data_IF_826853701425
#
_entry.id   IF_826853701425
#
_cell.length_a   1.000
_cell.length_b   1.000
_cell.length_c   1.000
_cell.angle_alpha   90.00
_cell.angle_beta   90.00
_cell.angle_gamma   90.00
#
_symmetry.space_group_name_H-M   'P 1'
#
loop_
_entity.id
_entity.type
_entity.pdbx_description
1 polymer ?
#
# COMPACT_ATOMS: atom_id res chain seq x y z
N UNK A 1 -28.57 50.58 -15.93
CA UNK A 1 -29.24 49.94 -16.72
C UNK A 1 -28.29 49.49 -18.17
N UNK A 2 -27.93 48.06 -17.95
CA UNK A 2 -28.43 46.81 -17.16
C UNK A 2 -29.04 45.56 -18.50
N UNK A 3 -28.27 44.48 -18.68
CA UNK A 3 -28.72 43.41 -19.28
C UNK A 3 -27.76 42.83 -20.52
N UNK A 4 -26.69 42.03 -19.61
CA UNK A 4 -26.89 40.79 -19.58
C UNK A 4 -26.68 40.21 -21.59
N UNK A 5 -25.71 39.39 -21.84
CA UNK A 5 -25.29 38.73 -22.45
C UNK A 5 -24.99 37.22 -21.51
N UNK A 6 -26.02 36.15 -21.99
CA UNK A 6 -25.30 35.23 -21.35
C UNK A 6 -24.31 33.86 -22.77
N UNK A 7 -23.48 34.09 -22.03
CA UNK A 7 -22.62 32.98 -22.74
C UNK A 7 -22.39 31.50 -21.60
N UNK A 8 -23.00 30.64 -22.48
CA UNK A 8 -22.99 29.28 -22.30
C UNK A 8 -21.84 28.88 -22.27
N UNK A 9 -21.24 28.16 -21.54
CA UNK A 9 -19.92 27.40 -21.40
C UNK A 9 -20.09 26.46 -20.66
N UNK A 10 -20.49 24.81 -21.60
CA UNK A 10 -20.51 24.18 -20.83
C UNK A 10 -19.70 23.30 -21.97
N UNK A 11 -19.20 22.40 -20.64
CA UNK A 11 -17.91 20.99 -21.62
C UNK A 11 -16.65 21.15 -21.69
N UNK A 12 -16.12 21.11 -20.25
CA UNK A 12 -14.28 20.62 -20.72
C UNK A 12 -13.84 19.45 -19.42
N UNK A 13 -15.16 18.90 -18.87
CA UNK A 13 -15.20 17.83 -17.63
C UNK A 13 -14.98 16.21 -18.09
N UNK A 14 -15.21 16.50 -19.14
CA UNK A 14 -15.20 15.09 -19.64
C UNK A 14 -13.88 14.03 -20.86
N UNK A 15 -12.72 15.23 -20.82
CA UNK A 15 -11.91 14.17 -21.38
C UNK A 15 -10.83 13.42 -20.20
N UNK A 16 -10.86 13.51 -19.54
CA UNK A 16 -10.26 12.42 -18.43
C UNK A 16 -11.04 11.41 -17.93
N UNK A 17 -12.17 11.60 -18.06
CA UNK A 17 -12.72 10.27 -17.02
C UNK A 17 -13.07 8.74 -18.73
N UNK A 18 -12.55 9.22 -19.71
CA UNK A 18 -12.86 8.38 -20.76
C UNK A 18 -11.55 7.86 -21.22
N UNK A 19 -10.77 8.63 -20.64
CA UNK A 19 -9.08 8.33 -21.28
C UNK A 19 -8.77 6.96 -20.20
N UNK A 20 -9.13 7.28 -18.91
CA UNK A 20 -8.80 6.19 -17.56
C UNK A 20 -9.68 4.98 -17.52
N UNK A 21 -10.85 5.20 -18.56
CA UNK A 21 -12.37 3.82 -18.52
C UNK A 21 -11.07 3.40 -20.03
N UNK A 22 -10.70 3.74 -20.88
CA UNK A 22 -9.75 2.90 -21.74
C UNK A 22 -8.94 2.44 -21.81
N UNK A 23 -7.47 3.07 -20.58
CA UNK A 23 -6.76 2.18 -20.35
C UNK A 23 -7.07 0.67 -19.06
N UNK A 24 -7.92 1.31 -18.08
CA UNK A 24 -8.51 0.07 -17.45
C UNK A 24 -8.75 -1.50 -18.37
N UNK A 25 -9.81 -1.13 -19.34
CA UNK A 25 -10.21 -1.79 -20.79
C UNK A 25 -9.08 -3.10 -20.88
N UNK A 26 -7.84 -2.09 -21.22
CA UNK A 26 -6.82 -2.78 -21.93
C UNK A 26 -6.00 -3.82 -21.18
N UNK A 27 -5.56 -3.57 -19.63
CA UNK A 27 -4.80 -4.04 -18.77
C UNK A 27 -5.80 -5.58 -18.46
N UNK A 28 -7.27 -5.87 -18.28
CA UNK A 28 -7.70 -6.84 -18.11
C UNK A 28 -7.97 -7.87 -19.18
N UNK A 29 -7.50 -7.94 -20.53
CA UNK A 29 -7.76 -8.43 -21.58
C UNK A 29 -6.88 -9.29 -22.22
N UNK A 30 -5.50 -9.31 -21.13
CA UNK A 30 -4.31 -10.21 -21.21
C UNK A 30 -5.01 -11.31 -21.55
N UNK A 31 -5.38 -12.14 -22.54
CA UNK A 31 -5.20 -13.43 -23.46
C UNK A 31 -4.55 -14.64 -22.44
N UNK A 32 -5.74 -15.35 -22.34
CA UNK A 32 -5.69 -16.47 -21.54
C UNK A 32 -5.39 -17.64 -22.53
N UNK A 33 -4.42 -17.68 -23.15
CA UNK A 33 -3.60 -18.92 -23.54
C UNK A 33 -3.45 -20.40 -22.70
N UNK A 34 -4.58 -21.26 -22.86
CA UNK A 34 -4.64 -22.46 -22.37
C UNK A 34 -3.69 -22.79 -22.53
N UNK A 35 -2.41 -23.32 -22.14
CA UNK A 35 -1.52 -24.38 -22.11
C UNK A 35 -1.82 -25.60 -21.60
N UNK A 36 -2.30 -26.26 -22.52
CA UNK A 36 -2.79 -27.90 -22.42
C UNK A 36 -1.10 -28.03 -21.56
N UNK A 37 -1.39 -28.93 -20.38
CA UNK A 37 -0.72 -29.86 -19.71
C UNK A 37 -0.65 -30.85 -19.92
N UNK A 38 -0.27 -31.83 -20.77
CA UNK A 38 -0.09 -33.13 -21.00
C UNK A 38 0.49 -33.21 -19.47
N UNK A 39 -0.34 -33.85 -18.61
CA UNK A 39 -0.32 -34.91 -17.58
C UNK A 39 0.44 -35.97 -17.35
N UNK A 40 1.44 -36.38 -17.47
CA UNK A 40 2.11 -38.10 -17.38
C UNK A 40 1.64 -38.40 -15.51
N UNK A 41 1.70 -39.40 -16.05
CA UNK A 41 1.10 -40.09 -13.97
C UNK A 41 2.40 -40.31 -13.21
N UNK A 42 2.58 -38.84 -12.79
CA UNK A 42 3.33 -38.52 -11.56
C UNK A 42 3.13 -40.13 -10.93
N UNK A 43 4.46 -40.85 -10.48
CA UNK A 43 4.60 -41.83 -9.56
C UNK A 43 4.90 -41.47 -8.25
N UNK A 44 3.82 -41.97 -7.10
CA UNK A 44 4.06 -42.17 -5.88
C UNK A 44 5.44 -42.04 -5.39
N UNK A 45 6.13 -42.67 -5.86
CA UNK A 45 7.91 -42.47 -5.37
C UNK A 45 8.45 -41.28 -5.85
N UNK A 46 7.93 -40.19 -6.63
CA UNK A 46 8.56 -38.85 -6.95
C UNK A 46 7.74 -37.79 -6.18
N UNK A 47 7.04 -37.99 -5.65
CA UNK A 47 5.82 -37.22 -4.60
C UNK A 47 6.60 -37.62 -3.42
N UNK A 48 6.89 -38.46 -2.66
CA UNK A 48 7.54 -39.30 -1.59
C UNK A 48 8.73 -38.46 -1.52
N UNK A 49 9.51 -38.89 -2.65
CA UNK A 49 11.46 -38.03 -2.81
C UNK A 49 11.32 -36.59 -2.73
N UNK A 50 10.06 -35.81 -3.29
CA UNK A 50 9.97 -34.45 -3.44
C UNK A 50 9.93 -33.95 -2.09
N UNK A 51 8.76 -34.66 -1.34
CA UNK A 51 8.55 -34.08 0.40
C UNK A 51 9.70 -34.46 1.13
N UNK A 52 10.14 -35.70 1.10
CA UNK A 52 11.58 -35.95 1.94
C UNK A 52 12.65 -35.16 1.38
N UNK A 53 12.97 -34.63 0.60
CA UNK A 53 14.01 -33.21 -0.02
C UNK A 53 13.97 -32.47 0.17
N UNK A 54 12.60 -31.47 0.43
CA UNK A 54 12.07 -30.44 1.01
C UNK A 54 12.04 -30.42 2.51
N UNK A 55 11.65 -31.65 3.10
CA UNK A 55 11.93 -31.47 4.91
C UNK A 55 12.95 -31.43 5.21
N UNK A 56 13.84 -31.99 4.62
CA UNK A 56 15.63 -32.32 4.32
C UNK A 56 16.28 -30.94 4.26
N UNK A 57 15.63 -30.37 3.05
CA UNK A 57 16.45 -28.67 2.77
C UNK A 57 15.67 -28.02 4.13
N UNK A 58 14.29 -27.95 4.88
CA UNK A 58 14.44 -27.66 5.84
C UNK A 58 14.93 -27.57 6.97
N UNK A 59 15.22 -28.96 7.47
CA UNK A 59 15.55 -29.47 8.96
C UNK A 59 17.40 -29.01 8.56
N UNK A 60 17.84 -29.43 7.36
CA UNK A 60 19.47 -28.72 7.50
C UNK A 60 19.53 -27.53 7.35
N UNK A 61 18.62 -26.53 7.05
CA UNK A 61 19.01 -24.90 7.26
C UNK A 61 18.50 -24.86 8.85
N UNK A 62 17.76 -25.29 9.33
CA UNK A 62 17.28 -24.75 11.16
C UNK A 62 18.66 -25.31 11.70
N UNK A 63 19.43 -26.53 11.41
CA UNK A 63 21.05 -26.88 12.24
C UNK A 63 21.40 -26.21 12.37
N UNK A 64 21.75 -24.77 11.38
CA UNK A 64 23.13 -24.27 11.49
C UNK A 64 23.48 -22.58 11.94
N UNK A 65 21.85 -22.73 12.74
CA UNK A 65 21.15 -21.60 13.35
C UNK A 65 21.58 -21.57 15.14
N UNK A 66 21.98 -22.68 15.22
CA UNK A 66 22.41 -23.02 16.58
C UNK A 66 23.77 -22.87 16.91
N UNK A 67 24.84 -21.84 16.74
CA UNK A 67 26.09 -21.94 17.17
C UNK A 67 26.39 -20.24 17.07
N UNK A 68 26.44 -19.74 18.75
CA UNK A 68 27.00 -18.95 19.43
C UNK A 68 27.84 -17.80 18.58
N UNK A 69 26.75 -17.14 17.72
CA UNK A 69 27.47 -15.68 16.97
C UNK A 69 26.18 -14.16 17.62
N UNK A 70 26.70 -13.18 17.95
CA UNK A 70 25.56 -12.47 17.83
C UNK A 70 24.51 -12.38 16.11
N UNK A 71 23.66 -12.56 15.96
CA UNK A 71 22.39 -12.13 14.78
C UNK A 71 23.14 -10.71 14.88
N UNK A 72 23.61 -10.51 13.75
CA UNK A 72 23.16 -9.33 13.13
C UNK A 72 22.20 -8.88 12.90
N UNK A 73 21.31 -8.27 13.22
CA UNK A 73 19.57 -7.94 13.21
C UNK A 73 19.49 -7.39 12.06
N UNK A 74 18.56 -8.70 11.01
CA UNK A 74 18.77 -7.70 9.35
C UNK A 74 17.78 -7.10 9.61
N UNK A 75 17.75 -5.95 9.54
CA UNK A 75 16.73 -5.32 9.23
C UNK A 75 16.13 -5.21 8.34
N UNK A 76 15.26 -5.74 8.11
CA UNK A 76 13.52 -6.09 7.24
C UNK A 76 12.64 -5.13 7.65
N UNK A 77 12.34 -4.46 8.96
CA UNK A 77 11.53 -3.66 9.59
C UNK A 77 11.96 -2.13 8.95
N UNK A 78 12.28 -1.82 7.85
CA UNK A 78 12.62 -0.36 7.44
C UNK A 78 11.58 -0.32 5.80
N UNK A 79 11.68 -0.97 5.17
CA UNK A 79 11.22 -0.96 3.61
C UNK A 79 9.45 -0.91 4.03
N UNK A 80 9.27 -1.26 4.64
CA UNK A 80 7.64 -1.60 5.10
C UNK A 80 7.19 -0.39 5.88
N UNK A 81 7.71 0.37 6.02
CA UNK A 81 7.35 1.62 6.89
C UNK A 81 7.46 2.64 6.31
N UNK A 82 7.65 3.35 5.27
CA UNK A 82 7.91 4.31 4.47
C UNK A 82 6.41 4.25 3.65
N UNK A 83 5.86 5.56 3.24
CA UNK A 83 5.09 5.45 2.12
C UNK A 83 5.32 5.61 1.29
N UNK A 84 4.76 5.07 -0.08
CA UNK A 84 5.15 5.31 -1.80
C UNK A 84 4.26 6.79 -2.31
N UNK A 85 4.83 7.75 -2.88
CA UNK A 85 4.07 8.96 -3.46
C UNK A 85 2.83 8.99 -3.49
N UNK A 86 2.18 8.14 -3.84
CA UNK A 86 0.87 7.90 -3.98
C UNK A 86 -0.11 7.93 -2.60
N UNK A 87 0.78 7.38 -1.93
CA UNK A 87 0.23 7.36 -0.24
C UNK A 87 0.04 8.11 0.46
N UNK A 88 1.66 8.97 0.34
CA UNK A 88 1.92 10.43 0.73
C UNK A 88 0.92 11.37 0.19
N UNK A 89 0.48 11.87 -1.07
CA UNK A 89 -0.39 12.44 -1.81
C UNK A 89 -1.70 12.65 -0.81
N UNK A 90 -1.95 10.81 -0.94
CA UNK A 90 -3.53 10.12 0.22
C UNK A 90 -2.82 11.02 1.17
N UNK A 91 -1.92 10.64 2.00
CA UNK A 91 -1.75 11.34 3.55
C UNK A 91 -2.09 12.81 3.76
N UNK A 92 -2.18 13.10 2.30
CA UNK A 92 -1.87 15.00 3.13
C UNK A 92 -3.08 15.48 2.29
N UNK A 93 -4.02 14.95 1.73
CA UNK A 93 -5.43 14.84 1.18
C UNK A 93 -6.30 14.79 2.24
N UNK A 94 -5.99 13.76 3.73
CA UNK A 94 -6.95 13.69 4.62
C UNK A 94 -5.86 14.66 5.64
N UNK A 95 -5.16 15.36 5.54
CA UNK A 95 -4.57 16.10 6.63
C UNK A 95 -5.32 17.31 6.10
N UNK A 96 -5.65 18.07 4.57
CA UNK A 96 -5.94 19.04 4.43
C UNK A 96 -7.71 19.25 5.88
N UNK A 97 -8.23 18.14 5.78
CA UNK A 97 -9.52 17.97 6.20
C UNK A 97 -9.27 18.64 7.52
N UNK A 98 -8.30 18.08 8.25
CA UNK A 98 -8.26 18.29 9.92
C UNK A 98 -7.43 19.74 9.89
N UNK A 99 -6.67 20.38 9.06
CA UNK A 99 -5.77 21.10 9.20
C UNK A 99 -6.06 22.62 9.95
N UNK A 100 -7.70 22.66 10.05
CA UNK A 100 -8.31 23.91 10.93
C UNK A 100 -7.50 23.52 12.72
N UNK A 101 -7.26 22.32 12.84
CA UNK A 101 -7.16 21.89 14.73
C UNK A 101 -5.88 20.95 14.47
N UNK A 102 -4.93 19.87 13.04
CA UNK A 102 -3.88 19.85 13.32
C UNK A 102 -3.27 19.99 11.71
N UNK A 103 -1.46 20.03 12.18
CA UNK A 103 -0.83 20.34 11.04
C UNK A 103 0.23 19.44 11.32
N UNK A 104 0.90 19.32 10.36
CA UNK A 104 1.76 17.91 10.02
C UNK A 104 2.91 18.84 10.69
N UNK A 105 3.69 18.60 11.83
CA UNK A 105 4.77 18.98 11.97
C UNK A 105 6.71 17.76 11.62
N UNK A 106 6.25 16.67 10.88
CA UNK A 106 7.44 16.29 10.28
C UNK A 106 7.49 16.42 8.64
N UNK A 107 8.54 15.92 8.14
CA UNK A 107 8.17 16.23 6.52
C UNK A 107 7.35 14.45 5.93
N UNK A 108 6.87 15.06 5.09
CA UNK A 108 5.75 14.01 4.46
C UNK A 108 6.32 12.75 4.01
N UNK A 109 7.66 12.74 3.57
CA UNK A 109 8.23 11.83 3.55
C UNK A 109 8.60 10.86 4.51
N UNK A 110 8.82 11.06 5.44
CA UNK A 110 8.48 10.39 7.10
C UNK A 110 7.37 10.13 7.04
N UNK A 111 6.66 10.17 6.56
CA UNK A 111 5.21 9.63 7.17
C UNK A 111 5.46 8.04 6.65
N UNK A 112 4.68 7.02 8.31
CA UNK A 112 4.21 5.73 7.92
C UNK A 112 3.11 5.38 7.89
N UNK A 113 2.81 3.82 7.39
CA UNK A 113 2.08 3.23 6.43
C UNK A 113 0.91 3.68 8.02
N UNK A 114 1.86 3.36 9.13
CA UNK A 114 0.78 3.46 10.58
C UNK A 114 0.18 4.95 10.79
N UNK A 115 0.63 6.20 10.57
CA UNK A 115 0.23 6.76 10.73
C UNK A 115 -1.12 7.38 9.53
N UNK A 116 -0.68 6.96 8.20
CA UNK A 116 -1.73 6.80 7.27
C UNK A 116 -2.91 6.18 7.49
N UNK A 117 -3.01 4.87 8.50
CA UNK A 117 -3.71 4.34 8.68
C UNK A 117 -4.67 5.06 10.06
N UNK A 118 -4.09 6.28 10.61
CA UNK A 118 -4.42 6.29 11.80
C UNK A 118 -5.31 7.56 11.19
N UNK A 119 -4.83 8.55 10.24
CA UNK A 119 -5.40 9.68 9.72
C UNK A 119 -6.83 9.04 8.54
N UNK A 120 -6.53 7.87 8.20
CA UNK A 120 -7.71 7.17 7.34
C UNK A 120 -8.73 7.01 8.41
N UNK A 121 -8.45 6.04 9.57
CA UNK A 121 -9.50 6.19 10.59
C UNK A 121 -10.01 7.28 11.24
N UNK A 122 -9.40 7.97 11.53
CA UNK A 122 -9.86 9.42 11.81
C UNK A 122 -10.56 10.55 11.10
N UNK A 123 -10.70 10.02 9.65
CA UNK A 123 -11.31 10.67 8.86
C UNK A 123 -13.16 10.03 8.14
N UNK A 124 -12.56 8.72 8.90
CA UNK A 124 -13.65 7.42 8.51
C UNK A 124 -14.71 7.83 10.05
N UNK A 125 -14.29 7.46 11.04
CA UNK A 125 -14.90 7.27 12.17
C UNK A 125 -15.33 8.47 12.87
N UNK A 126 -14.26 9.92 12.76
CA UNK A 126 -13.92 10.89 13.40
C UNK A 126 -13.78 10.19 14.79
N UNK A 127 -12.84 9.53 14.82
CA UNK A 127 -12.35 9.15 16.54
C UNK A 127 -11.29 10.00 16.69
N UNK A 128 -11.30 10.82 17.58
CA UNK A 128 -10.20 11.51 17.62
C UNK A 128 -8.61 11.19 18.62
N UNK A 129 -9.51 9.53 19.24
CA UNK A 129 -8.52 9.08 20.00
C UNK A 129 -7.14 8.27 19.13
N UNK A 130 -7.60 8.33 17.52
CA UNK A 130 -6.61 7.90 16.82
C UNK A 130 -5.44 8.88 16.61
N UNK A 131 -5.78 10.29 16.95
CA UNK A 131 -4.73 11.26 16.82
C UNK A 131 -3.76 11.05 17.90
N UNK A 132 -3.96 10.82 19.21
CA UNK A 132 -3.34 11.23 20.15
C UNK A 132 -2.71 10.79 20.18
N UNK A 133 -2.09 9.85 19.68
CA UNK A 133 -0.94 8.67 18.96
C UNK A 133 0.43 9.45 17.90
N UNK A 134 -0.31 9.73 17.23
CA UNK A 134 0.49 11.28 16.19
C UNK A 134 0.85 12.19 17.11
N UNK A 135 0.03 12.64 17.92
CA UNK A 135 0.87 13.87 18.33
C UNK A 135 1.41 14.02 19.43
N UNK A 136 1.47 12.69 20.17
CA UNK A 136 2.87 12.21 21.42
C UNK A 136 3.74 12.09 20.73
N UNK A 137 4.00 11.84 19.70
CA UNK A 137 5.16 10.68 19.31
C UNK A 137 5.78 12.54 18.08
N UNK A 138 5.00 13.64 17.74
CA UNK A 138 5.52 14.66 17.04
C UNK A 138 5.14 14.44 15.28
N UNK A 139 4.25 13.54 15.72
CA UNK A 139 4.48 13.67 13.39
C UNK A 139 3.01 14.63 13.36
N UNK A 140 2.03 15.28 13.87
CA UNK A 140 1.19 16.08 13.95
C UNK A 140 1.49 17.01 15.33
N UNK A 141 1.40 18.85 15.33
CA UNK A 141 0.78 19.57 16.25
C UNK A 141 -0.96 20.17 16.14
N UNK A 142 -0.92 20.26 17.18
CA UNK A 142 -2.29 21.07 17.45
C UNK A 142 -1.92 22.60 16.97
N UNK A 143 -2.52 23.04 16.35
CA UNK A 143 -2.46 24.57 16.41
C UNK A 143 -2.52 25.46 17.26
#
# INVERSE_FOLDING_TARGET
MGEFTYTERENEENGVEILFKGILNKLFHTNQQTKKVNVQPISQAEIEALVEGKIREHAATLQTTTNDQPIPKTSTDQEDYTLTAKQIEYALSLLEKIKPEFELAIDPAQLTIKDLNRLIAYNRYKNKGTLVNPVKKGVLRKR
#
